data_IF_426324650772
#
_entry.id   IF_426324650772
#
_cell.length_a   1.000
_cell.length_b   1.000
_cell.length_c   1.000
_cell.angle_alpha   90.00
_cell.angle_beta   90.00
_cell.angle_gamma   90.00
#
_symmetry.space_group_name_H-M   'P 1'
#
loop_
_entity.id
_entity.type
_entity.pdbx_description
1 polymer ?
#
# COMPACT_ATOMS: atom_id res chain seq x y z
N UNK A 1 -10.00 17.42 6.70
CA UNK A 1 -11.41 17.56 6.08
C UNK A 1 -11.58 15.68 6.89
N UNK A 2 -12.77 15.99 7.44
CA UNK A 2 -13.24 14.04 8.33
C UNK A 2 -14.41 14.06 7.21
N UNK A 3 -14.03 12.87 7.01
CA UNK A 3 -15.26 11.85 5.89
C UNK A 3 -16.11 11.07 6.69
N UNK A 4 -17.17 10.69 6.17
CA UNK A 4 -18.27 10.04 6.86
C UNK A 4 -18.21 8.80 6.29
N UNK A 5 -17.71 7.88 7.10
CA UNK A 5 -17.27 6.38 6.12
C UNK A 5 -18.34 5.23 6.79
N UNK A 6 -19.40 4.85 6.35
CA UNK A 6 -20.28 4.13 6.62
C UNK A 6 -19.73 2.69 6.86
N UNK A 7 -18.88 1.98 6.42
CA UNK A 7 -18.09 1.01 6.18
C UNK A 7 -17.04 1.15 7.80
N UNK A 8 -16.08 1.48 8.05
CA UNK A 8 -15.51 1.78 9.57
C UNK A 8 -16.67 2.39 10.54
N UNK A 9 -17.53 2.77 10.15
CA UNK A 9 -18.43 2.88 11.70
C UNK A 9 -19.23 1.21 12.30
N UNK A 10 -19.26 0.48 11.11
CA UNK A 10 -19.12 -1.02 11.66
C UNK A 10 -18.81 -2.07 11.68
N UNK A 11 -17.53 -1.65 11.37
CA UNK A 11 -16.16 -2.40 11.82
C UNK A 11 -15.07 -2.04 13.46
N UNK A 12 -15.13 -2.87 14.14
CA UNK A 12 -14.04 -2.33 15.60
C UNK A 12 -12.55 -2.11 14.65
N UNK A 13 -12.32 -1.06 15.58
CA UNK A 13 -10.65 -0.81 15.67
C UNK A 13 -10.28 -1.73 16.28
N UNK A 14 -9.65 -2.53 15.89
CA UNK A 14 -8.37 -3.46 16.37
C UNK A 14 -7.01 -3.63 16.19
N UNK A 15 -5.94 -3.54 16.93
CA UNK A 15 -4.46 -3.64 16.33
C UNK A 15 -4.19 -5.03 15.45
N UNK A 16 -4.36 -4.90 14.67
CA UNK A 16 -3.75 -6.14 13.37
C UNK A 16 -1.94 -5.59 12.76
N UNK A 17 -1.48 -4.70 13.92
CA UNK A 17 -0.21 -4.32 12.78
C UNK A 17 0.57 -4.98 12.62
N UNK A 18 0.86 -6.42 13.31
CA UNK A 18 1.54 -7.81 13.35
C UNK A 18 1.51 -8.23 11.78
N UNK A 19 0.39 -8.31 11.43
CA UNK A 19 -0.22 -9.70 10.51
C UNK A 19 -0.15 -8.20 9.20
N UNK A 20 -0.10 -7.48 9.42
CA UNK A 20 -0.50 -6.23 8.09
C UNK A 20 1.38 -6.23 8.05
N UNK A 21 2.00 -5.63 8.79
CA UNK A 21 3.57 -5.99 8.33
C UNK A 21 3.93 -6.91 8.24
N UNK A 22 3.39 -8.46 8.37
CA UNK A 22 4.14 -9.77 7.95
C UNK A 22 3.65 -9.91 6.66
N UNK A 23 2.64 -9.59 6.26
CA UNK A 23 2.31 -9.31 4.60
C UNK A 23 3.06 -8.73 3.64
N UNK A 24 3.47 -7.34 4.50
CA UNK A 24 3.85 -6.32 3.44
C UNK A 24 5.41 -6.17 3.34
N UNK A 25 6.17 -7.20 4.58
CA UNK A 25 7.57 -7.46 4.68
C UNK A 25 7.77 -8.77 3.85
N UNK A 26 6.95 -10.08 3.97
CA UNK A 26 6.98 -10.95 3.41
C UNK A 26 6.47 -10.74 1.94
N UNK A 27 5.90 -9.78 1.45
CA UNK A 27 5.78 -9.54 -0.18
C UNK A 27 6.77 -8.57 -0.08
N UNK A 28 7.52 -7.76 0.55
CA UNK A 28 9.09 -6.90 0.18
C UNK A 28 9.64 -7.77 -0.24
N UNK A 29 10.23 -8.42 0.49
CA UNK A 29 11.52 -9.86 0.45
C UNK A 29 10.98 -10.75 -1.07
N UNK A 30 9.83 -11.36 -1.01
CA UNK A 30 9.31 -12.21 -2.15
C UNK A 30 10.06 -11.15 -3.60
N UNK A 31 9.24 -10.04 -3.22
CA UNK A 31 9.76 -9.48 -4.86
C UNK A 31 11.05 -8.95 -5.06
N UNK A 32 11.66 -8.48 -3.99
CA UNK A 32 13.60 -8.54 -3.79
C UNK A 32 13.86 -9.71 -4.53
N UNK A 33 13.53 -10.50 -3.99
CA UNK A 33 14.02 -12.22 -4.48
C UNK A 33 13.54 -12.48 -6.35
N UNK A 34 12.35 -11.88 -6.49
CA UNK A 34 11.84 -12.57 -7.69
C UNK A 34 12.32 -11.17 -8.63
N UNK A 35 12.85 -10.48 -8.49
CA UNK A 35 13.28 -8.73 -9.54
C UNK A 35 14.49 -8.92 -9.38
N UNK A 36 15.24 -9.01 -8.31
CA UNK A 36 16.98 -9.15 -8.67
C UNK A 36 17.53 -9.74 -9.73
N UNK A 37 17.13 -11.09 -10.38
CA UNK A 37 17.46 -11.61 -11.68
C UNK A 37 16.72 -10.98 -13.00
N UNK A 38 16.33 -9.81 -12.39
CA UNK A 38 15.23 -9.43 -13.67
C UNK A 38 14.96 -7.81 -13.87
N UNK A 39 16.18 -7.20 -14.43
CA UNK A 39 16.28 -5.87 -14.30
C UNK A 39 15.54 -4.72 -15.12
N UNK A 40 15.06 -5.72 -15.95
CA UNK A 40 13.65 -5.23 -17.06
C UNK A 40 12.67 -4.88 -15.76
N UNK A 41 12.31 -5.23 -14.49
CA UNK A 41 11.34 -5.44 -13.49
C UNK A 41 11.34 -4.62 -12.20
N UNK A 42 12.98 -4.77 -12.14
CA UNK A 42 13.68 -3.48 -11.00
C UNK A 42 13.01 -2.83 -11.68
N UNK A 43 13.24 -2.02 -12.97
CA UNK A 43 13.08 -0.67 -13.42
C UNK A 43 11.33 -0.41 -13.29
N UNK A 44 10.74 -1.28 -13.75
CA UNK A 44 8.98 -1.56 -13.83
C UNK A 44 8.77 -1.14 -12.46
N UNK A 45 9.08 -1.62 -11.76
CA UNK A 45 8.65 -1.82 -10.19
C UNK A 45 9.17 -0.08 -9.26
N UNK A 46 10.46 0.04 -10.00
CA UNK A 46 10.47 1.74 -9.07
C UNK A 46 10.05 3.14 -9.99
N UNK A 47 10.41 2.83 -11.50
CA UNK A 47 9.11 3.81 -12.34
C UNK A 47 7.59 3.56 -11.63
N UNK A 48 7.22 2.82 -11.26
CA UNK A 48 6.15 2.54 -10.71
C UNK A 48 5.61 2.72 -9.85
N UNK A 49 6.78 2.86 -8.55
CA UNK A 49 6.77 3.34 -7.29
C UNK A 49 6.96 4.45 -7.51
N UNK A 50 7.68 5.06 -8.24
CA UNK A 50 7.53 6.84 -8.46
C UNK A 50 6.96 7.33 -8.82
N UNK A 51 5.92 6.81 -9.86
CA UNK A 51 4.11 7.36 -9.80
C UNK A 51 3.21 7.10 -8.76
N UNK A 52 3.40 5.96 -8.31
CA UNK A 52 2.20 6.20 -7.07
C UNK A 52 2.58 7.45 -6.01
N UNK A 53 3.85 7.03 -5.50
CA UNK A 53 4.70 8.46 -4.30
C UNK A 53 4.33 9.53 -5.17
N UNK A 54 4.80 10.07 -6.46
CA UNK A 54 4.60 11.71 -7.00
C UNK A 54 2.89 11.63 -6.89
N UNK A 55 2.18 10.62 -7.83
CA UNK A 55 0.59 10.88 -7.26
C UNK A 55 0.24 11.08 -5.97
N UNK A 56 0.57 10.39 -4.69
CA UNK A 56 0.43 10.17 -3.19
C UNK A 56 0.74 12.01 -2.88
N UNK A 57 1.96 12.46 -2.98
CA UNK A 57 2.18 13.41 -2.68
C UNK A 57 1.34 14.62 -3.18
N UNK A 58 0.98 14.45 -4.96
CA UNK A 58 -0.23 15.31 -4.99
C UNK A 58 -1.78 15.10 -4.41
N UNK A 59 -1.68 13.88 -3.95
CA UNK A 59 -3.31 13.64 -3.76
C UNK A 59 -3.39 14.34 -2.18
N UNK A 60 -2.42 14.02 -1.29
CA UNK A 60 -2.38 14.33 -0.07
C UNK A 60 -2.44 16.00 0.02
N UNK A 61 -1.43 16.30 -0.66
CA UNK A 61 -1.48 18.39 -0.56
C UNK A 61 -3.33 19.01 -0.79
N UNK A 62 -3.27 18.15 -2.37
CA UNK A 62 -4.75 18.72 -2.79
C UNK A 62 -5.84 18.18 -1.80
N UNK A 63 -6.05 16.79 -1.24
CA UNK A 63 -7.40 16.18 -0.32
C UNK A 63 -6.67 16.00 1.10
N UNK A 64 -7.11 17.26 1.79
CA UNK A 64 -5.99 17.22 3.31
C UNK A 64 -7.08 16.50 3.96
N UNK A 65 -7.13 15.20 4.14
CA UNK A 65 -7.96 14.22 5.18
C UNK A 65 -7.11 14.52 6.68
N UNK A 66 -7.91 14.53 7.54
CA UNK A 66 -8.19 14.26 8.73
C UNK A 66 -7.94 12.82 8.97
N UNK A 67 -7.37 12.11 9.96
CA UNK A 67 -7.34 10.92 10.42
C UNK A 67 -9.09 10.20 10.85
N UNK A 68 -9.52 8.82 10.61
CA UNK A 68 -10.53 8.53 10.92
C UNK A 68 -10.97 8.70 12.82
N UNK A 69 -11.74 8.41 12.80
CA UNK A 69 -12.06 8.23 14.26
C UNK A 69 -11.97 6.94 14.78
N UNK A 70 -10.93 7.03 16.14
CA UNK A 70 -10.83 5.57 16.87
C UNK A 70 -9.40 4.80 15.74
N UNK A 71 -8.55 5.69 15.05
CA UNK A 71 -7.11 5.65 14.62
C UNK A 71 -6.60 4.55 15.50
N UNK A 72 -5.58 3.41 15.24
CA UNK A 72 -4.96 2.58 16.26
C UNK A 72 -3.89 2.64 14.82
N UNK A 73 -2.64 2.96 15.28
CA UNK A 73 -1.41 3.55 14.84
C UNK A 73 -0.67 1.71 14.40
N UNK A 74 -0.51 1.99 13.15
CA UNK A 74 0.63 0.86 12.38
C UNK A 74 1.74 0.83 13.62
N UNK A 75 1.67 0.02 13.96
CA UNK A 75 3.26 -0.09 14.70
C UNK A 75 4.27 -1.53 13.84
N UNK A 76 4.79 -1.04 13.29
CA UNK A 76 6.00 -2.05 12.53
C UNK A 76 7.03 -2.38 13.40
N UNK A 77 6.79 -3.37 13.68
CA UNK A 77 7.76 -3.85 14.87
C UNK A 77 9.53 -3.99 14.15
N UNK A 78 9.80 -4.00 12.77
CA UNK A 78 11.10 -3.76 12.18
C UNK A 78 11.52 -2.32 12.53
N UNK A 79 10.90 -1.72 11.66
CA UNK A 79 10.76 -0.47 11.55
C UNK A 79 11.40 0.78 12.89
N UNK A 80 10.69 -0.21 13.69
CA UNK A 80 10.59 0.70 15.05
C UNK A 80 11.90 0.11 16.03
N UNK A 81 12.09 -0.73 15.62
CA UNK A 81 13.51 -1.08 16.19
C UNK A 81 14.62 -1.00 15.65
N UNK A 82 14.90 -0.17 14.02
CA UNK A 82 15.73 0.26 14.15
C UNK A 82 15.63 2.32 13.97
N UNK A 83 14.51 2.91 13.76
CA UNK A 83 14.47 4.45 13.71
C UNK A 83 13.67 5.20 14.28
N UNK A 84 12.90 4.70 15.58
CA UNK A 84 12.04 4.79 16.20
C UNK A 84 10.73 5.11 15.98
N UNK A 85 9.79 5.64 16.89
CA UNK A 85 8.57 5.68 16.79
C UNK A 85 7.93 6.73 16.01
N UNK A 86 8.07 7.02 15.20
CA UNK A 86 7.97 8.73 14.00
C UNK A 86 6.36 7.92 13.37
N UNK A 87 5.31 8.12 13.61
CA UNK A 87 4.34 7.81 13.10
C UNK A 87 3.65 9.47 12.06
N UNK A 88 3.74 9.54 11.02
CA UNK A 88 2.96 10.50 9.56
C UNK A 88 1.27 9.85 10.20
N UNK A 89 0.53 10.72 10.37
CA UNK A 89 -0.82 10.58 11.00
C UNK A 89 -2.04 11.39 9.32
N UNK A 90 -0.98 12.18 8.71
CA UNK A 90 -1.29 12.44 7.97
C UNK A 90 -1.63 12.45 6.14
N UNK A 91 -1.10 11.31 5.83
CA UNK A 91 -0.65 11.18 4.43
C UNK A 91 -1.83 9.76 3.94
N UNK A 92 -3.00 10.35 4.23
CA UNK A 92 -4.17 8.98 4.13
C UNK A 92 -4.58 9.15 2.96
N UNK A 93 -4.80 9.77 1.89
CA UNK A 93 -5.26 9.59 0.36
C UNK A 93 -4.26 9.74 -0.63
N UNK A 94 -4.20 8.49 -1.36
CA UNK A 94 -4.82 7.00 -1.04
C UNK A 94 -3.82 6.21 -0.76
N UNK A 95 -4.17 4.92 0.33
CA UNK A 95 -3.71 3.80 0.82
C UNK A 95 -2.06 3.52 0.53
N UNK A 96 -0.98 3.91 0.78
CA UNK A 96 0.31 3.84 0.59
C UNK A 96 0.77 1.90 1.08
N UNK A 97 0.17 1.57 1.63
CA UNK A 97 0.25 0.46 2.11
C UNK A 97 -0.26 -0.81 1.08
N UNK A 98 -1.56 -0.25 1.01
CA UNK A 98 -2.28 -1.35 -0.09
C UNK A 98 -1.75 -1.28 -1.57
N UNK A 99 -1.40 0.25 -2.09
CA UNK A 99 -0.78 0.19 -3.15
C UNK A 99 0.36 -0.16 -3.47
N UNK A 100 1.56 -0.35 -2.32
CA UNK A 100 2.60 -0.50 -2.11
C UNK A 100 2.49 -2.06 -2.56
N UNK A 101 2.05 -2.67 -2.36
CA UNK A 101 1.51 -4.36 -2.11
C UNK A 101 1.13 -5.13 -3.00
N UNK A 102 0.16 -3.99 -3.85
CA UNK A 102 -0.58 -4.30 -4.99
C UNK A 102 0.08 -4.04 -5.98
N UNK A 103 1.14 -3.12 -5.97
CA UNK A 103 2.25 -2.63 -7.09
C UNK A 103 3.22 -3.81 -7.30
N UNK A 104 3.70 -4.80 -6.21
CA UNK A 104 4.39 -5.70 -6.28
C UNK A 104 3.52 -6.32 -6.89
N UNK A 105 2.44 -6.87 -6.66
CA UNK A 105 1.49 -8.11 -6.91
C UNK A 105 1.38 -7.82 -8.47
N UNK A 106 1.77 -6.50 -9.14
CA UNK A 106 1.37 -6.28 -10.40
C UNK A 106 3.09 -6.78 -11.54
N UNK A 107 3.82 -6.91 -10.99
CA UNK A 107 5.53 -7.09 -11.13
C UNK A 107 5.59 -8.36 -10.78
N UNK A 108 4.59 -9.30 -9.92
CA UNK A 108 4.81 -10.81 -10.04
C UNK A 108 4.94 -11.35 -11.25
N UNK A 109 5.23 -12.60 -11.42
CA UNK A 109 5.28 -13.27 -12.92
C UNK A 109 4.52 -14.71 -12.52
N UNK A 110 4.92 -15.38 -11.81
CA UNK A 110 4.05 -16.93 -11.67
C UNK A 110 2.91 -16.79 -10.95
N UNK A 111 2.23 -17.55 -11.58
CA UNK A 111 0.71 -17.56 -10.78
C UNK A 111 0.46 -17.78 -9.32
N UNK A 112 1.66 -18.48 -8.58
CA UNK A 112 1.85 -18.91 -7.18
C UNK A 112 2.11 -17.30 -6.27
N UNK A 113 2.75 -16.65 -7.13
CA UNK A 113 3.81 -15.33 -6.18
C UNK A 113 2.46 -14.13 -6.62
N UNK A 114 2.31 -14.64 -7.29
CA UNK A 114 0.37 -13.82 -8.28
C UNK A 114 -0.31 -13.79 -7.18
N UNK A 115 -0.87 -14.75 -6.84
CA UNK A 115 -1.86 -15.23 -5.87
C UNK A 115 -1.44 -14.69 -4.31
N UNK A 116 -0.63 -15.12 -4.02
CA UNK A 116 0.16 -14.73 -2.84
C UNK A 116 0.14 -13.24 -2.67
N UNK A 117 0.51 -12.27 -3.54
CA UNK A 117 0.49 -10.87 -3.72
C UNK A 117 -0.83 -10.06 -3.65
N UNK A 118 -1.76 -10.72 -4.29
CA UNK A 118 -3.19 -10.54 -4.54
C UNK A 118 -3.64 -10.89 -3.37
N UNK A 119 -3.51 -11.70 -2.23
CA UNK A 119 -4.36 -12.27 -1.36
C UNK A 119 -3.49 -11.29 0.12
N UNK A 120 -2.17 -11.09 -0.27
CA UNK A 120 -1.35 -9.67 0.60
C UNK A 120 -2.14 -8.30 0.47
N UNK A 121 -2.40 -8.03 -1.02
CA UNK A 121 -3.28 -6.75 -1.43
C UNK A 121 -4.30 -6.75 -0.30
N UNK A 122 -5.10 -8.07 -0.31
CA UNK A 122 -6.78 -8.19 0.36
C UNK A 122 -6.49 -7.57 1.54
N UNK A 123 -5.04 -8.57 2.84
CA UNK A 123 -4.82 -8.48 3.75
C UNK A 123 -4.25 -7.65 4.54
N UNK A 124 -3.86 -6.61 3.50
CA UNK A 124 -3.58 -5.09 3.81
C UNK A 124 -4.76 -4.17 3.78
N UNK A 125 -4.80 -4.12 2.77
CA UNK A 125 -6.33 -3.64 2.78
C UNK A 125 -7.44 -3.19 3.45
N UNK A 126 -7.79 -4.92 4.08
CA UNK A 126 -8.69 -4.93 5.43
C UNK A 126 -7.97 -4.98 6.57
N UNK A 127 -6.93 -4.87 6.95
CA UNK A 127 -5.88 -4.72 8.24
C UNK A 127 -6.17 -3.43 8.13
N UNK A 128 -5.96 -2.48 7.15
CA UNK A 128 -5.87 -1.14 7.41
C UNK A 128 -7.42 -0.18 7.44
N UNK A 129 -8.45 -0.92 6.83
CA UNK A 129 -9.49 -0.74 7.19
C UNK A 129 -10.20 -0.70 8.99
N UNK A 130 -9.89 -2.36 9.76
CA UNK A 130 -9.67 -2.46 10.65
C UNK A 130 -9.61 -2.09 11.39
N UNK A 131 -7.88 -1.12 11.57
CA UNK A 131 -7.30 -0.07 12.10
C UNK A 131 -8.38 0.94 12.27
N UNK A 132 -8.71 1.54 11.65
CA UNK A 132 -9.02 2.75 11.47
C UNK A 132 -8.13 3.54 10.69
N UNK A 133 -6.63 3.46 9.99
CA UNK A 133 -5.90 4.09 9.41
C UNK A 133 -6.31 4.89 8.60
N UNK A 134 -7.27 4.47 7.16
CA UNK A 134 -7.64 4.61 5.84
C UNK A 134 -8.84 4.77 6.05
N UNK A 135 -9.87 5.86 5.13
CA UNK A 135 -10.85 5.64 4.80
C UNK A 135 -11.01 4.57 3.72
N UNK A 136 -12.45 3.62 3.40
CA UNK A 136 -12.79 2.43 2.72
C UNK A 136 -12.23 3.26 1.21
N UNK A 137 -12.82 4.92 0.85
CA UNK A 137 -12.60 5.43 -0.15
C UNK A 137 -10.94 5.39 -0.55
N UNK A 138 -10.10 5.49 0.53
CA UNK A 138 -8.61 5.32 0.64
C UNK A 138 -7.95 4.13 -0.06
N UNK A 139 -8.57 2.99 0.31
CA UNK A 139 -8.56 1.73 0.07
C UNK A 139 -8.76 1.25 -1.22
N UNK A 140 -10.19 1.62 -1.61
CA UNK A 140 -10.58 0.70 -2.94
C UNK A 140 -9.94 1.86 -3.90
N UNK A 141 -9.45 3.12 -3.52
CA UNK A 141 -8.55 3.89 -4.86
C UNK A 141 -7.68 3.70 -5.14
N UNK A 142 -7.17 2.68 -4.22
CA UNK A 142 -5.19 2.73 -4.10
C UNK A 142 -5.17 1.07 -5.36
N UNK A 143 -6.09 0.17 -5.44
CA UNK A 143 -5.85 -0.31 -6.62
C UNK A 143 -5.63 -0.37 -8.08
N UNK A 144 -6.91 1.26 -7.84
CA UNK A 144 -7.20 1.85 -9.28
C UNK A 144 -5.95 2.37 -9.97
N UNK A 145 -5.89 3.63 -8.80
CA UNK A 145 -4.71 4.46 -9.35
C UNK A 145 -3.28 3.62 -9.35
N UNK A 146 -2.85 2.79 -8.64
CA UNK A 146 -1.90 2.05 -8.64
C UNK A 146 -1.59 1.19 -9.66
N UNK A 147 -2.74 0.50 -10.55
CA UNK A 147 -3.11 -0.39 -11.93
C UNK A 147 -2.79 1.09 -13.16
N UNK A 148 -3.17 2.30 -12.57
CA UNK A 148 -2.93 3.30 -13.84
C UNK A 148 -1.93 3.61 -13.73
N UNK A 149 -0.73 3.80 -12.77
CA UNK A 149 0.91 4.24 -12.72
C UNK A 149 1.40 3.12 -13.14
N UNK A 150 0.94 1.78 -13.07
CA UNK A 150 1.85 0.78 -13.45
C UNK A 150 2.05 0.78 -15.09
N UNK A 151 0.52 1.37 -15.77
CA UNK A 151 0.26 1.24 -17.22
C UNK A 151 1.16 1.85 -17.69
N UNK A 152 1.44 3.27 -17.18
CA UNK A 152 2.37 4.50 -16.88
C UNK A 152 3.95 4.23 -17.21
N UNK A 153 4.05 3.18 -16.38
CA UNK A 153 5.36 2.93 -15.58
C UNK A 153 5.95 1.56 -16.95
N UNK A 154 4.95 0.81 -17.76
CA UNK A 154 5.00 0.08 -18.27
C UNK A 154 5.53 0.27 -19.48
N UNK A 155 4.81 1.90 -20.04
CA UNK A 155 4.89 2.53 -21.61
C UNK A 155 6.59 3.35 -21.27
N UNK A 156 6.56 3.92 -19.95
CA UNK A 156 8.25 4.23 -19.83
C UNK A 156 9.04 3.43 -19.91
N UNK A 157 8.87 2.31 -19.15
CA UNK A 157 10.45 1.37 -19.46
C UNK A 157 10.17 0.48 -20.69
N UNK A 158 9.06 0.74 -21.63
CA UNK A 158 9.26 -0.14 -22.72
C UNK A 158 8.76 -1.56 -22.15
N UNK A 159 8.26 -1.70 -21.02
CA UNK A 159 7.89 -2.68 -20.70
C UNK A 159 7.07 -4.15 -21.22
N UNK A 160 7.51 -5.29 -22.15
CA UNK A 160 6.60 -6.31 -22.67
C UNK A 160 5.41 -6.84 -21.92
#
# INVERSE_FOLDING_TARGET
>A
MLLHDWLLERIPAIDVSVWVFLAIWGMAVLSLIRFAKEPDRVLLFLAGYTLVSVLRIITILTIPLNPPVGLIELTDPLSNAFYGKSFVTKDLFFSGHTSSVFLMFLCLQRPVDRLLGLLATLLVGAGVLVQHIHYSIDVLAAPILTYLCWLMARKITRYK
#
